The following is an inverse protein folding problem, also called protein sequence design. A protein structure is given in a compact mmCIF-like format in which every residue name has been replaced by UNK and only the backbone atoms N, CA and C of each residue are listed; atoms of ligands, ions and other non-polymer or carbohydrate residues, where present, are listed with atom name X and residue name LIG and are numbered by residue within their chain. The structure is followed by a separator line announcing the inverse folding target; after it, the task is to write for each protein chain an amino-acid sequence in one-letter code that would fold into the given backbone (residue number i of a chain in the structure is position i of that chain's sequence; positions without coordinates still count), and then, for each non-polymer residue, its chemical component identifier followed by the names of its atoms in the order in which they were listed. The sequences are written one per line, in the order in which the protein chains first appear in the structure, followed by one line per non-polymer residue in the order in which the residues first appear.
data_IF_665897186934
#
_entry.id   IF_665897186934
#
_cell.length_a   1.000
_cell.length_b   1.000
_cell.length_c   1.000
_cell.angle_alpha   90.00
_cell.angle_beta   90.00
_cell.angle_gamma   90.00
#
_symmetry.space_group_name_H-M   'P 1'
#
loop_
_entity.id
_entity.type
_entity.pdbx_description
1 polymer ?
#
# COMPACT_ATOMS: atom_id res chain seq x y z
N UNK A 1 -24.96 -11.65 -33.01
CA UNK A 1 -24.03 -11.50 -32.20
C UNK A 1 -24.63 -11.72 -30.73
N UNK A 2 -24.79 -12.67 -30.09
CA UNK A 2 -25.03 -12.91 -28.19
C UNK A 2 -24.14 -11.60 -27.58
N UNK A 3 -25.46 -10.93 -26.80
CA UNK A 3 -24.06 -9.99 -25.54
C UNK A 3 -23.68 -10.53 -24.75
N UNK A 4 -22.52 -9.88 -24.18
CA UNK A 4 -21.71 -10.25 -23.06
C UNK A 4 -22.07 -10.88 -22.35
N UNK A 5 -21.71 -12.09 -21.96
CA UNK A 5 -22.20 -13.00 -20.47
C UNK A 5 -21.68 -11.69 -19.41
N UNK A 6 -22.37 -11.66 -18.00
CA UNK A 6 -21.92 -11.50 -17.46
C UNK A 6 -21.43 -12.15 -16.14
N UNK A 7 -19.56 -11.90 -16.37
CA UNK A 7 -19.00 -12.41 -15.41
C UNK A 7 -19.60 -12.05 -14.28
N UNK A 8 -19.84 -12.63 -12.81
CA UNK A 8 -19.82 -12.23 -11.51
C UNK A 8 -18.27 -12.47 -10.77
N UNK A 9 -17.27 -11.65 -11.63
CA UNK A 9 -15.76 -12.03 -10.86
C UNK A 9 -16.12 -10.68 -10.77
N UNK A 10 -15.54 -10.72 -9.21
CA UNK A 10 -15.26 -9.93 -8.45
C UNK A 10 -14.67 -10.91 -7.28
N UNK A 11 -14.58 -11.86 -7.49
CA UNK A 11 -13.90 -12.85 -5.99
C UNK A 11 -12.99 -12.06 -5.41
N UNK A 12 -12.07 -11.69 -5.86
CA UNK A 12 -11.22 -11.08 -5.19
C UNK A 12 -11.18 -9.36 -5.27
N UNK A 13 -11.96 -8.65 -4.67
CA UNK A 13 -12.23 -7.38 -4.69
C UNK A 13 -11.31 -6.67 -3.08
N UNK A 14 -10.42 -6.52 -3.21
CA UNK A 14 -9.50 -5.88 -2.10
C UNK A 14 -9.11 -4.37 -2.61
N UNK A 15 -10.06 -3.38 -2.09
CA UNK A 15 -9.93 -2.08 -1.82
C UNK A 15 -8.81 -1.55 -1.14
N UNK A 16 -8.16 -0.32 -1.72
CA UNK A 16 -7.00 0.17 -1.19
C UNK A 16 -7.19 1.49 -1.56
N UNK A 17 -7.17 2.52 -0.17
CA UNK A 17 -7.22 3.67 -0.40
C UNK A 17 -6.00 4.06 -1.09
N UNK A 18 -4.71 4.33 -0.53
CA UNK A 18 -3.47 4.88 -0.95
C UNK A 18 -2.87 3.65 -1.49
N UNK A 19 -2.33 3.13 -2.24
CA UNK A 19 -0.95 2.16 -2.69
C UNK A 19 0.33 3.31 -2.96
N UNK A 20 1.08 2.38 -1.90
CA UNK A 20 2.73 3.63 -1.83
C UNK A 20 3.83 2.12 -2.87
N UNK A 21 4.24 2.53 -3.41
CA UNK A 21 5.27 2.16 -4.51
C UNK A 21 6.74 2.03 -3.60
N UNK A 22 7.29 0.72 -2.96
CA UNK A 22 8.52 1.42 -2.36
C UNK A 22 8.13 1.30 -0.81
N UNK A 23 9.03 0.44 0.07
CA UNK A 23 8.87 0.63 1.44
C UNK A 23 10.22 1.14 1.87
N UNK A 24 11.35 1.87 1.28
CA UNK A 24 12.73 2.22 1.55
C UNK A 24 12.15 3.81 3.00
N UNK A 25 13.43 4.37 3.07
CA UNK A 25 12.93 5.50 4.15
C UNK A 25 11.44 6.43 4.26
N UNK A 26 11.40 6.96 2.71
CA UNK A 26 10.32 7.69 2.31
C UNK A 26 8.64 6.87 2.79
N UNK A 27 8.85 5.97 1.81
CA UNK A 27 7.78 4.90 1.83
C UNK A 27 7.56 4.39 2.92
N UNK A 28 7.88 3.67 3.75
CA UNK A 28 8.03 3.67 5.71
C UNK A 28 7.42 4.46 6.39
N UNK A 29 8.13 5.84 6.37
CA UNK A 29 7.74 6.97 7.31
C UNK A 29 6.36 7.26 6.44
N UNK A 30 6.21 7.88 5.33
CA UNK A 30 4.52 7.72 4.49
C UNK A 30 3.93 7.24 4.81
N UNK A 31 3.86 5.82 4.70
CA UNK A 31 2.65 5.07 5.42
C UNK A 31 2.77 4.89 6.76
N UNK A 32 2.96 5.12 7.67
CA UNK A 32 3.19 6.00 9.13
C UNK A 32 2.38 6.33 9.23
N UNK A 33 3.29 7.76 9.11
CA UNK A 33 2.52 8.92 9.22
C UNK A 33 1.16 9.16 9.13
N UNK A 34 0.86 8.47 7.73
CA UNK A 34 -0.43 8.19 7.04
C UNK A 34 -1.69 7.73 8.21
N UNK A 35 -0.89 6.33 8.47
CA UNK A 35 -2.18 5.50 9.59
C UNK A 35 -2.11 6.39 10.57
N UNK A 36 -1.15 6.86 11.54
CA UNK A 36 -1.49 7.84 12.72
C UNK A 36 -2.46 9.31 12.13
N UNK A 37 -2.25 9.57 11.26
CA UNK A 37 -3.20 10.77 11.16
C UNK A 37 -4.35 10.31 10.78
N UNK A 38 -4.66 9.14 10.19
CA UNK A 38 -6.35 8.67 9.64
C UNK A 38 -6.73 8.07 11.24
N UNK A 39 -6.37 8.23 12.53
CA UNK A 39 -7.06 7.46 13.50
C UNK A 39 -8.26 8.44 13.72
N UNK A 40 -7.98 9.94 13.82
CA UNK A 40 -8.98 10.83 13.81
C UNK A 40 -10.06 10.46 12.80
N UNK A 41 -10.22 9.83 11.88
CA UNK A 41 -10.99 9.64 10.61
C UNK A 41 -12.20 8.41 11.24
N UNK A 42 -13.38 8.99 10.78
CA UNK A 42 -14.53 8.10 10.93
C UNK A 42 -14.18 6.24 10.46
N UNK A 43 -13.69 6.38 9.11
CA UNK A 43 -12.97 5.29 8.51
C UNK A 43 -11.59 5.34 8.42
N UNK A 44 -10.85 4.22 8.67
CA UNK A 44 -9.50 3.62 8.68
C UNK A 44 -8.96 3.35 7.54
N UNK A 45 -8.00 4.57 6.83
CA UNK A 45 -7.20 4.45 5.57
C UNK A 45 -6.69 2.74 5.76
N UNK A 46 -7.01 2.34 4.74
CA UNK A 46 -6.47 1.06 3.95
C UNK A 46 -5.64 1.58 3.16
N UNK A 47 -4.44 1.00 3.41
CA UNK A 47 -3.02 1.84 2.76
C UNK A 47 -2.06 0.15 2.59
N UNK A 48 -1.85 0.52 1.77
CA UNK A 48 -1.31 -1.02 0.18
C UNK A 48 0.40 -0.60 0.37
N UNK A 49 1.27 -1.16 1.28
CA UNK A 49 2.70 -0.66 1.05
C UNK A 49 3.82 -2.26 0.27
N UNK A 50 4.20 -1.53 -0.75
CA UNK A 50 4.47 -2.38 -2.09
C UNK A 50 6.22 -2.35 -1.82
N UNK A 51 6.73 -3.67 -1.71
CA UNK A 51 8.11 -3.40 -2.19
C UNK A 51 8.64 -4.47 -2.75
N UNK A 52 9.55 -4.69 -3.62
CA UNK A 52 10.83 -5.44 -4.36
C UNK A 52 10.70 -6.68 -2.94
N UNK A 53 11.49 -6.55 -1.89
CA UNK A 53 11.98 -7.35 -1.21
C UNK A 53 11.64 -6.75 0.99
N UNK A 54 10.95 -7.47 1.16
CA UNK A 54 10.27 -6.99 2.91
C UNK A 54 12.38 -7.27 3.70
N UNK A 55 12.95 -8.01 2.81
CA UNK A 55 14.47 -8.45 3.74
C UNK A 55 15.06 -7.28 4.17
N UNK A 56 15.77 -7.38 4.97
CA UNK A 56 16.66 -5.96 5.38
C UNK A 56 17.81 -5.85 3.91
N UNK A 57 17.92 -4.49 4.12
CA UNK A 57 18.41 -4.10 2.67
C UNK A 57 20.33 -4.07 2.78
N UNK A 58 20.93 -4.76 2.26
CA UNK A 58 22.09 -4.88 2.16
C UNK A 58 22.68 -3.34 1.34
N UNK A 59 23.16 -2.64 1.85
CA UNK A 59 22.97 -1.27 1.28
C UNK A 59 23.88 -0.37 2.29
N UNK A 60 25.00 0.60 1.41
CA UNK A 60 25.68 1.40 2.41
C UNK A 60 25.58 2.86 2.56
N UNK A 61 24.31 3.15 2.18
CA UNK A 61 23.19 4.16 2.44
C UNK A 61 22.37 4.26 3.04
N UNK A 62 22.43 6.15 3.71
CA UNK A 62 21.08 5.91 5.15
C UNK A 62 21.28 6.01 6.42
N UNK A 63 23.42 5.85 6.68
CA UNK A 63 23.33 5.35 7.87
C UNK A 63 23.72 6.29 8.79
N UNK A 64 23.62 7.56 8.26
CA UNK A 64 23.62 9.18 8.69
C UNK A 64 22.10 10.16 8.37
N UNK A 65 21.64 10.26 9.89
CA UNK A 65 20.54 11.39 9.46
C UNK A 65 20.95 12.96 9.93
#
# INVERSE_FOLDING_TARGET
MPAPRNYPDAMWSVSYDIIIVGAGVAGSALAHALSVAAVKRNRPLRICLLERSLAEPDRIVGELL
#
